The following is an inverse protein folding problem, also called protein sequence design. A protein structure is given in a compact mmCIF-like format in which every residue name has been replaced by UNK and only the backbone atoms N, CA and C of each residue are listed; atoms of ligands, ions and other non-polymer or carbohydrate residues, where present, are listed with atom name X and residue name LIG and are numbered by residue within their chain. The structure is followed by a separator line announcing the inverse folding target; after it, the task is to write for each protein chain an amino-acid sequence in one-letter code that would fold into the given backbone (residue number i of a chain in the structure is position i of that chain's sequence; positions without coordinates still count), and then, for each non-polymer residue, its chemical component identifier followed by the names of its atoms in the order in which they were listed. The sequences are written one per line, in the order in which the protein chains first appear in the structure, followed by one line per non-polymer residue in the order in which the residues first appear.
data_IF_069163283782
#
_entry.id   IF_069163283782
#
_cell.length_a   1.000
_cell.length_b   1.000
_cell.length_c   1.000
_cell.angle_alpha   90.00
_cell.angle_beta   90.00
_cell.angle_gamma   90.00
#
_symmetry.space_group_name_H-M   'P 1'
#
loop_
_entity.id
_entity.type
_entity.pdbx_description
1 polymer ?
#
# COMPACT_ATOMS: atom_id res chain seq x y z
N UNK A 1 -9.34 -4.83 -13.25
CA UNK A 1 -8.06 -4.33 -13.91
C UNK A 1 -7.30 -2.81 -13.16
N UNK A 2 -6.45 -2.67 -12.34
CA UNK A 2 -6.23 -1.62 -11.71
C UNK A 2 -5.17 -1.01 -13.29
N UNK A 3 -5.59 0.89 -12.75
CA UNK A 3 -4.98 1.45 -13.64
C UNK A 3 -3.17 1.54 -13.42
N UNK A 4 -2.51 1.54 -14.28
CA UNK A 4 -1.26 1.43 -14.38
C UNK A 4 -0.48 2.79 -14.28
N UNK A 5 0.44 3.10 -13.68
CA UNK A 5 1.55 4.11 -13.66
C UNK A 5 2.46 4.46 -13.81
N UNK A 6 3.62 4.83 -14.57
CA UNK A 6 5.00 5.25 -14.08
C UNK A 6 5.50 5.37 -13.12
N UNK A 7 6.72 5.14 -13.16
CA UNK A 7 7.83 5.03 -11.36
C UNK A 7 7.87 6.84 -11.36
N UNK A 8 7.83 7.68 -12.73
CA UNK A 8 8.21 9.07 -12.38
C UNK A 8 6.78 9.61 -11.99
N UNK A 9 5.18 9.05 -12.62
CA UNK A 9 4.05 9.47 -11.84
C UNK A 9 3.70 8.76 -10.43
N UNK A 10 4.36 7.59 -9.87
CA UNK A 10 4.19 7.35 -8.42
C UNK A 10 4.80 8.23 -7.85
N UNK A 11 6.29 8.43 -8.28
CA UNK A 11 7.39 9.32 -7.29
C UNK A 11 6.80 10.47 -6.88
N UNK A 12 5.94 11.53 -8.17
CA UNK A 12 5.25 12.87 -8.18
C UNK A 12 4.42 12.42 -6.75
N UNK A 13 3.29 11.89 -6.93
CA UNK A 13 2.68 11.33 -6.00
C UNK A 13 2.55 11.05 -4.20
N UNK A 14 3.85 10.02 -4.35
CA UNK A 14 4.52 9.78 -3.24
C UNK A 14 5.18 11.25 -2.66
N UNK A 15 5.47 11.92 -3.45
CA UNK A 15 6.46 13.12 -2.64
C UNK A 15 5.10 14.10 -2.29
N UNK A 16 3.99 14.40 -2.66
CA UNK A 16 2.71 14.73 -2.70
C UNK A 16 1.63 14.12 -1.60
N UNK A 17 2.53 13.17 -0.88
CA UNK A 17 1.52 12.82 0.70
C UNK A 17 0.81 11.67 0.08
N UNK A 18 0.74 10.82 -1.57
CA UNK A 18 -0.24 9.64 -1.63
C UNK A 18 0.12 8.65 -0.75
N UNK A 19 -1.18 7.66 -0.56
CA UNK A 19 -1.13 6.87 0.44
C UNK A 19 -0.78 5.68 -0.46
N UNK A 20 0.49 5.09 -0.34
CA UNK A 20 1.38 3.65 -0.87
C UNK A 20 0.63 2.45 -0.39
N UNK A 21 0.26 1.76 -1.08
CA UNK A 21 -0.26 0.56 -0.09
C UNK A 21 0.93 -0.93 -1.12
N UNK A 22 1.42 -1.44 -0.25
CA UNK A 22 2.43 -2.37 -0.29
C UNK A 22 1.52 -4.03 0.12
N UNK A 23 0.93 -4.86 -1.20
CA UNK A 23 0.35 -5.73 -1.02
C UNK A 23 1.19 -7.42 -1.08
N UNK A 24 2.43 -7.19 -1.04
CA UNK A 24 3.43 -8.26 -1.08
C UNK A 24 3.35 -8.93 0.32
N UNK A 25 3.97 -10.22 0.71
CA UNK A 25 4.12 -11.00 1.76
C UNK A 25 5.22 -9.72 2.91
N UNK A 26 5.03 -10.77 4.17
CA UNK A 26 5.35 -9.44 5.27
C UNK A 26 6.69 -9.12 5.16
N UNK A 27 7.91 -10.45 5.02
CA UNK A 27 8.90 -10.77 4.87
C UNK A 27 9.60 -9.86 3.94
N UNK A 28 8.78 -9.78 2.28
CA UNK A 28 9.24 -8.88 1.42
C UNK A 28 9.27 -7.19 1.74
N UNK A 29 8.24 -7.32 2.54
CA UNK A 29 8.10 -5.55 3.27
C UNK A 29 9.25 -5.33 3.73
N UNK A 30 9.24 -6.31 5.21
CA UNK A 30 10.55 -6.21 5.85
C UNK A 30 12.17 -6.29 5.45
N UNK A 31 12.01 -7.09 4.24
CA UNK A 31 13.07 -6.93 3.47
C UNK A 31 13.73 -5.12 2.87
N UNK A 32 12.51 -4.81 2.50
CA UNK A 32 12.42 -3.03 1.78
C UNK A 32 11.66 -2.90 1.28
N UNK A 33 11.18 -1.74 1.42
CA UNK A 33 9.64 -1.24 1.03
C UNK A 33 9.51 0.51 1.06
N UNK A 34 8.65 1.06 0.19
CA UNK A 34 8.51 2.53 -0.27
C UNK A 34 7.98 3.40 1.11
N UNK A 35 9.12 4.21 1.85
CA UNK A 35 8.69 4.79 2.87
C UNK A 35 7.59 5.54 3.72
N UNK A 36 6.97 5.31 4.56
CA UNK A 36 5.55 5.73 4.62
C UNK A 36 4.57 4.20 4.17
N UNK A 37 4.93 3.74 3.30
CA UNK A 37 3.85 2.54 2.32
C UNK A 37 3.07 1.65 4.02
N UNK A 38 2.05 1.86 3.64
CA UNK A 38 1.36 0.54 4.50
C UNK A 38 1.02 -0.73 3.89
N UNK A 39 1.57 -1.70 4.93
CA UNK A 39 1.33 -3.30 4.68
C UNK A 39 0.10 -4.21 4.09
N UNK A 40 -0.09 -4.36 2.77
CA UNK A 40 -1.50 -5.35 3.47
C UNK A 40 -1.76 -6.18 2.36
N UNK A 41 -0.94 -7.45 3.10
CA UNK A 41 -1.15 -8.21 2.16
C UNK A 41 -2.10 -9.13 1.39
N UNK A 42 -1.95 -9.23 0.23
CA UNK A 42 -3.22 -9.13 -0.77
C UNK A 42 -4.02 -11.05 -0.33
N UNK A 43 -2.98 -12.09 0.06
CA UNK A 43 -3.79 -12.74 0.94
C UNK A 43 -4.52 -12.79 1.89
N UNK A 44 -4.73 -11.60 2.66
CA UNK A 44 -5.57 -11.32 3.63
C UNK A 44 -6.89 -9.88 3.43
N UNK A 45 -6.19 -9.64 1.96
CA UNK A 45 -7.39 -8.16 1.54
C UNK A 45 -8.91 -8.73 1.50
N UNK A 46 -9.46 -9.51 1.69
CA UNK A 46 -10.76 -9.99 1.47
C UNK A 46 -11.63 -8.89 2.49
N UNK A 47 -10.90 -9.04 3.86
CA UNK A 47 -11.47 -8.46 5.21
C UNK A 47 -11.83 -6.70 5.32
N UNK A 48 -10.82 -5.96 4.51
CA UNK A 48 -11.08 -4.41 4.41
C UNK A 48 -11.32 -3.65 3.53
N UNK A 49 -11.44 -4.31 2.53
CA UNK A 49 -12.18 -3.97 1.04
C UNK A 49 -13.61 -3.31 1.26
N UNK A 50 -14.30 -3.09 2.60
CA UNK A 50 -15.09 -2.46 2.36
C UNK A 50 -15.33 -1.13 2.41
N UNK A 51 -15.92 -0.14 1.40
CA UNK A 51 -16.04 0.98 0.92
C UNK A 51 -15.31 1.62 0.48
N UNK A 52 -13.69 0.95 0.29
CA UNK A 52 -12.79 1.44 -0.55
C UNK A 52 -11.78 3.01 0.61
N UNK A 53 -11.81 2.71 1.65
CA UNK A 53 -11.18 3.60 2.93
C UNK A 53 -10.62 2.27 3.71
N UNK A 54 -9.06 2.63 3.54
CA UNK A 54 -8.35 2.04 4.57
C UNK A 54 -8.75 2.01 6.36
N UNK A 55 -9.27 0.72 6.55
CA UNK A 55 -9.55 0.68 7.88
C UNK A 55 -8.36 1.34 8.62
N UNK A 56 -8.52 2.26 9.05
CA UNK A 56 -6.82 2.32 9.94
C UNK A 56 -6.37 1.09 10.99
N UNK A 57 -5.45 0.07 10.24
CA UNK A 57 -4.94 -0.68 11.66
C UNK A 57 -4.70 -0.31 12.83
N UNK A 58 -5.29 -0.69 14.08
CA UNK A 58 -4.82 -0.25 15.20
C UNK A 58 -3.79 0.00 15.52
N UNK A 59 -3.14 0.40 16.85
CA UNK A 59 -1.76 1.03 16.83
C UNK A 59 -0.68 -0.04 17.13
N UNK A 60 0.73 0.15 16.35
CA UNK A 60 1.62 -0.29 16.58
C UNK A 60 1.98 -2.13 16.25
#
# INVERSE_FOLDING_TARGET
MAREVTQETFAAAWCDGGLVVDVREADEYAAGHVPGARLMPLRTAPAWARDGRPVAAGPV
#
